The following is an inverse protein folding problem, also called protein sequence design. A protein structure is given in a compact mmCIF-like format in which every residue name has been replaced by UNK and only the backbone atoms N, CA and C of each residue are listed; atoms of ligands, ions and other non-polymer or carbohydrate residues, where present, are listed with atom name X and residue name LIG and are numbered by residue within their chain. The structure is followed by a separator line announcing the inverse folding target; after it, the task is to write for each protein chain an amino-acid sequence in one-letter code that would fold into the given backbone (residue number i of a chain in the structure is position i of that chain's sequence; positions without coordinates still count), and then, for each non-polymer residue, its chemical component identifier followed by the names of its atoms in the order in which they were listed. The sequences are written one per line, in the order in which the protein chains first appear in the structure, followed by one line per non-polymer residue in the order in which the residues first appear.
data_IF_823059698519
#
_entry.id   IF_823059698519
#
_cell.length_a   1.000
_cell.length_b   1.000
_cell.length_c   1.000
_cell.angle_alpha   90.00
_cell.angle_beta   90.00
_cell.angle_gamma   90.00
#
_symmetry.space_group_name_H-M   'P 1'
#
loop_
_entity.id
_entity.type
_entity.pdbx_description
1 polymer ?
#
# COMPACT_ATOMS: atom_id res chain seq x y z
N UNK A 1 6.20 4.77 9.20
CA UNK A 1 5.94 5.25 7.43
C UNK A 1 5.25 3.77 7.33
N UNK A 2 3.60 3.76 7.12
CA UNK A 2 2.72 2.66 6.78
C UNK A 2 2.44 2.72 5.06
N UNK A 3 2.55 1.93 4.39
CA UNK A 3 1.57 1.38 3.21
C UNK A 3 0.63 0.36 3.05
N UNK A 4 -0.26 0.56 2.71
CA UNK A 4 -1.32 -0.32 2.90
C UNK A 4 -2.25 -0.20 1.11
N UNK A 5 -2.91 -1.46 0.72
CA UNK A 5 -3.61 -1.41 -0.55
C UNK A 5 -5.10 -2.04 -0.50
N UNK A 6 -5.77 -1.40 -0.78
CA UNK A 6 -7.00 -1.90 -0.53
C UNK A 6 -7.67 -1.78 -2.09
N UNK A 7 -8.95 -2.77 -2.09
CA UNK A 7 -9.90 -2.42 -3.54
C UNK A 7 -11.34 -2.73 -2.78
N UNK A 8 -12.24 -2.05 -3.32
CA UNK A 8 -13.73 -1.33 -2.64
C UNK A 8 -14.32 -0.68 -0.84
N UNK A 9 -12.79 -0.14 -0.78
CA UNK A 9 -12.65 0.10 0.72
C UNK A 9 -11.82 -1.15 1.46
N UNK A 10 -11.86 -1.76 1.07
CA UNK A 10 -11.08 -3.15 1.90
C UNK A 10 -9.83 -3.56 1.85
N UNK A 11 -8.98 -3.38 2.89
CA UNK A 11 -7.77 -3.71 2.75
C UNK A 11 -7.40 -4.91 2.33
N UNK A 12 -6.45 -4.82 1.48
CA UNK A 12 -5.98 -6.65 1.20
C UNK A 12 -4.35 -6.85 1.30
N UNK A 13 -3.97 -5.76 1.66
CA UNK A 13 -2.92 -6.30 1.77
C UNK A 13 -1.83 -5.07 2.55
N UNK A 14 -0.91 -5.13 3.41
CA UNK A 14 0.13 -4.04 3.66
C UNK A 14 1.69 -4.21 3.40
N UNK A 15 1.79 -2.93 2.72
CA UNK A 15 3.25 -3.54 1.57
C UNK A 15 4.37 -2.94 2.35
N UNK A 16 3.99 -1.97 3.39
CA UNK A 16 5.17 -1.14 4.27
C UNK A 16 5.24 -1.25 5.98
N UNK A 17 5.14 -1.52 6.65
CA UNK A 17 4.69 -1.45 8.06
C UNK A 17 6.22 -1.01 8.80
N UNK A 18 6.71 0.27 8.94
CA UNK A 18 7.77 0.58 9.43
C UNK A 18 7.84 1.84 10.38
N UNK A 19 8.44 1.99 12.07
CA UNK A 19 8.29 2.33 12.63
C UNK A 19 8.69 4.06 11.86
N UNK A 20 10.01 4.26 11.27
CA UNK A 20 10.94 5.20 11.17
C UNK A 20 11.37 4.61 9.53
N UNK A 21 11.35 6.09 9.09
CA UNK A 21 12.09 5.66 7.77
C UNK A 21 12.96 7.14 7.55
N UNK A 22 14.37 7.18 6.83
CA UNK A 22 15.09 7.82 6.84
C UNK A 22 14.33 8.99 5.55
N UNK A 23 14.59 10.24 5.65
CA UNK A 23 14.47 11.00 4.09
C UNK A 23 15.04 10.95 3.26
N UNK A 24 14.70 10.71 2.30
CA UNK A 24 15.07 10.27 0.94
C UNK A 24 13.58 9.70 -0.22
N UNK A 25 14.14 9.40 -1.32
CA UNK A 25 12.77 8.76 -2.06
C UNK A 25 13.02 7.29 -1.75
N UNK A 26 11.52 6.67 -1.32
CA UNK A 26 11.51 4.92 -1.12
C UNK A 26 10.60 4.25 -2.04
N UNK A 27 10.73 3.55 -2.88
CA UNK A 27 9.94 2.23 -4.24
C UNK A 27 9.64 1.60 -3.59
N UNK A 28 8.22 1.06 -3.59
CA UNK A 28 7.57 -0.51 -2.99
C UNK A 28 6.77 -0.71 -4.14
N UNK A 29 6.99 -1.47 -4.84
CA UNK A 29 6.55 -2.57 -6.05
C UNK A 29 5.12 -3.40 -5.08
N UNK A 30 4.08 -3.68 -6.17
CA UNK A 30 3.38 -4.73 -5.17
C UNK A 30 3.19 -5.43 -6.20
N UNK A 31 2.99 -7.25 -5.74
CA UNK A 31 3.14 -7.83 -6.69
C UNK A 31 1.31 -8.69 -7.20
N UNK A 32 0.50 -7.94 -6.96
CA UNK A 32 -0.65 -8.34 -6.83
C UNK A 32 -1.41 -9.46 -5.78
N UNK A 33 -0.71 -9.69 -5.21
CA UNK A 33 -1.04 -10.30 -3.83
C UNK A 33 -1.82 -10.15 -2.77
N UNK A 34 -2.43 -10.56 -1.99
CA UNK A 34 -3.17 -10.05 -0.81
C UNK A 34 -2.23 -10.61 0.60
N UNK A 35 -2.59 -10.28 1.78
CA UNK A 35 -1.58 -11.15 2.67
C UNK A 35 -1.67 -12.82 2.87
N UNK A 36 -2.70 -13.05 2.65
CA UNK A 36 -2.70 -14.65 2.20
C UNK A 36 -2.46 -15.08 1.12
N UNK A 37 -1.46 -14.26 0.21
CA UNK A 37 -0.84 -15.07 -0.91
C UNK A 37 -1.64 -15.31 -2.10
N UNK A 38 -2.78 -14.71 -2.01
CA UNK A 38 -4.40 -14.75 -3.11
C UNK A 38 -3.85 -13.79 -4.08
N UNK A 39 -3.91 -14.27 -5.10
CA UNK A 39 -3.61 -13.18 -6.75
C UNK A 39 -5.12 -12.64 -6.79
N UNK A 40 -4.78 -11.25 -6.94
CA UNK A 40 -6.39 -10.58 -7.22
C UNK A 40 -6.70 -10.13 -8.60
N UNK A 41 -7.83 -9.79 -8.68
CA UNK A 41 -8.09 -9.68 -10.52
C UNK A 41 -6.86 -8.82 -10.92
N UNK A 42 -7.08 -8.47 -12.12
CA UNK A 42 -6.63 -7.75 -12.81
C UNK A 42 -7.55 -5.95 -12.69
N UNK A 43 -7.18 -4.71 -12.25
CA UNK A 43 -8.56 -3.94 -11.99
C UNK A 43 -7.54 -2.37 -11.22
N UNK A 44 -8.37 -1.81 -11.54
CA UNK A 44 -7.91 -0.07 -9.88
C UNK A 44 -8.06 -0.51 -8.74
N UNK A 45 -6.62 -0.53 -8.63
CA UNK A 45 -6.23 -0.99 -6.71
C UNK A 45 -6.22 1.16 -6.18
N UNK A 46 -6.38 0.66 -4.94
CA UNK A 46 -5.87 2.26 -4.07
C UNK A 46 -4.82 1.89 -3.14
N UNK A 47 -3.92 2.47 -2.78
CA UNK A 47 -3.36 2.44 -1.61
C UNK A 47 -3.50 4.22 -0.94
N UNK A 48 -3.07 3.52 0.13
CA UNK A 48 -3.28 4.66 1.27
C UNK A 48 -1.71 4.46 2.18
N UNK A 49 -0.75 5.10 1.87
CA UNK A 49 0.38 5.89 2.51
C UNK A 49 -0.06 6.84 4.00
N UNK A 50 0.46 6.42 5.45
CA UNK A 50 0.24 7.25 6.61
C UNK A 50 2.15 7.66 7.08
N UNK A 51 2.25 8.75 7.29
CA UNK A 51 3.78 9.63 7.58
C UNK A 51 3.34 9.98 8.99
N UNK A 52 3.07 9.88 10.05
CA UNK A 52 3.21 10.83 11.13
C UNK A 52 1.85 11.24 10.95
N UNK A 53 1.45 12.73 10.75
CA UNK A 53 0.26 13.15 10.94
C UNK A 53 -0.29 13.41 9.22
N UNK A 54 0.33 13.02 8.67
CA UNK A 54 0.03 13.04 6.99
C UNK A 54 -0.43 11.97 6.16
N UNK A 55 -1.39 11.29 5.66
CA UNK A 55 -1.60 10.66 5.02
C UNK A 55 -1.53 10.85 2.87
N UNK A 56 -1.53 10.02 2.77
CA UNK A 56 -2.11 10.16 0.94
C UNK A 56 -2.73 9.25 0.52
N UNK A 57 -3.32 9.31 -1.08
CA UNK A 57 -3.96 8.28 -1.51
C UNK A 57 -3.12 8.41 -2.90
N UNK A 58 -3.19 7.00 -3.39
CA UNK A 58 -3.12 7.03 -4.72
C UNK A 58 -3.50 5.91 -5.27
N UNK A 59 -4.14 5.71 -6.68
CA UNK A 59 -4.05 4.66 -7.41
C UNK A 59 -3.36 3.71 -7.99
N UNK A 60 -3.06 2.97 -8.36
CA UNK A 60 -2.18 1.42 -9.04
C UNK A 60 -3.16 0.95 -10.05
N UNK A 61 -2.88 0.76 -11.46
CA UNK A 61 -3.15 0.39 -12.35
C UNK A 61 -2.03 -0.94 -13.26
#
# INVERSE_FOLDING_TARGET
MKKSIAASGRRLRTLVDATSVNAGRHSVTWDGMTDQRQSVPAGVYFYLLEAGKRSAVGRMT
#
